data_IF_267031646177
#
_entry.id   IF_267031646177
#
_cell.length_a   1.000
_cell.length_b   1.000
_cell.length_c   1.000
_cell.angle_alpha   90.00
_cell.angle_beta   90.00
_cell.angle_gamma   90.00
#
_symmetry.space_group_name_H-M   'P 1'
#
loop_
_entity.id
_entity.type
_entity.pdbx_description
1 polymer ?
#
# COMPACT_ATOMS: atom_id res chain seq x y z
N UNK A 1 -8.35 -13.43 1.93
CA UNK A 1 -7.68 -15.06 2.00
C UNK A 1 -8.88 -16.05 0.84
N UNK A 2 -8.33 -16.11 -0.34
CA UNK A 2 -9.20 -16.71 -1.63
C UNK A 2 -9.46 -18.45 -1.13
N UNK A 3 -8.89 -18.48 -0.62
CA UNK A 3 -9.11 -20.15 -0.35
C UNK A 3 -9.89 -20.68 1.26
N UNK A 4 -9.90 -20.03 2.17
CA UNK A 4 -10.58 -19.64 3.13
C UNK A 4 -11.64 -20.39 3.42
N UNK A 5 -11.87 -21.66 3.96
CA UNK A 5 -13.11 -22.14 4.02
C UNK A 5 -14.27 -21.50 3.99
N UNK A 6 -14.44 -20.69 5.26
CA UNK A 6 -15.51 -19.54 5.23
C UNK A 6 -15.65 -18.39 4.58
N UNK A 7 -14.88 -17.94 3.46
CA UNK A 7 -14.66 -17.07 2.58
C UNK A 7 -15.50 -17.37 1.62
N UNK A 8 -15.01 -19.23 1.13
CA UNK A 8 -15.87 -20.22 0.12
C UNK A 8 -17.48 -20.13 0.70
N UNK A 9 -17.69 -20.17 1.84
CA UNK A 9 -18.90 -20.75 2.03
C UNK A 9 -20.14 -19.79 3.00
N UNK A 10 -19.65 -19.00 3.73
CA UNK A 10 -19.86 -18.04 4.95
C UNK A 10 -19.05 -16.64 4.40
N UNK A 11 -19.42 -15.62 4.06
CA UNK A 11 -18.81 -14.45 3.84
C UNK A 11 -18.63 -13.03 5.06
N UNK A 12 -20.18 -13.58 6.02
CA UNK A 12 -20.45 -12.89 7.10
C UNK A 12 -19.79 -13.21 7.79
N UNK A 13 -19.33 -14.86 7.85
CA UNK A 13 -18.89 -15.27 9.41
C UNK A 13 -17.24 -15.38 9.21
N UNK A 14 -16.45 -15.13 7.88
CA UNK A 14 -15.48 -14.75 7.44
C UNK A 14 -14.76 -13.57 8.41
N UNK A 15 -15.94 -12.11 7.62
CA UNK A 15 -15.40 -11.14 8.46
C UNK A 15 -15.58 -11.00 9.84
N UNK A 16 -16.49 -11.89 10.36
CA UNK A 16 -16.87 -11.25 12.12
C UNK A 16 -15.52 -12.16 12.92
N UNK A 17 -15.53 -13.43 12.82
CA UNK A 17 -14.77 -14.44 13.07
C UNK A 17 -13.25 -15.04 12.39
N UNK A 18 -13.18 -14.40 11.87
CA UNK A 18 -11.69 -14.58 11.26
C UNK A 18 -10.68 -13.08 10.84
N UNK A 19 -11.32 -12.37 9.65
CA UNK A 19 -10.93 -11.26 9.07
C UNK A 19 -10.69 -10.25 10.48
N UNK A 20 -11.69 -9.92 11.46
CA UNK A 20 -11.74 -8.59 12.10
C UNK A 20 -10.93 -9.08 13.46
N UNK A 21 -10.95 -9.89 13.57
CA UNK A 21 -9.72 -10.60 14.76
C UNK A 21 -8.54 -10.57 14.87
N UNK A 22 -8.03 -11.14 13.42
CA UNK A 22 -7.00 -10.83 12.84
C UNK A 22 -6.45 -9.72 13.09
N UNK A 23 -7.39 -8.61 12.15
CA UNK A 23 -6.82 -6.98 12.30
C UNK A 23 -6.89 -6.55 13.43
N UNK A 24 -7.77 -6.81 14.46
CA UNK A 24 -7.76 -6.39 16.33
C UNK A 24 -6.13 -7.00 16.33
N UNK A 25 -6.21 -8.23 16.77
CA UNK A 25 -4.78 -9.01 16.74
C UNK A 25 -3.33 -7.99 16.42
N UNK A 26 -2.89 -7.68 14.81
CA UNK A 26 -2.32 -6.98 14.83
C UNK A 26 -2.02 -5.68 15.08
N UNK A 27 -3.25 -4.48 14.84
CA UNK A 27 -3.11 -3.50 15.34
C UNK A 27 -3.10 -3.52 17.20
N UNK A 28 -3.18 -4.65 17.40
CA UNK A 28 -3.31 -4.60 18.91
C UNK A 28 -1.67 -4.59 19.72
N UNK A 29 -1.25 -5.41 18.58
CA UNK A 29 0.33 -6.09 19.01
C UNK A 29 1.47 -4.68 18.08
N UNK A 30 1.04 -4.45 17.42
CA UNK A 30 2.29 -3.25 16.48
C UNK A 30 1.96 -2.15 16.33
N UNK A 31 0.85 -1.91 17.06
CA UNK A 31 0.49 -0.50 16.60
C UNK A 31 1.04 0.63 15.93
N UNK A 32 0.31 -0.04 14.23
CA UNK A 32 0.97 0.63 12.97
C UNK A 32 0.38 1.91 12.66
N UNK A 33 1.29 2.66 11.96
CA UNK A 33 1.24 4.18 11.60
C UNK A 33 0.15 4.16 10.48
N UNK A 34 0.48 3.45 9.57
CA UNK A 34 -0.50 3.27 8.56
C UNK A 34 -0.99 1.60 8.63
N UNK A 35 -2.41 1.36 7.90
CA UNK A 35 -3.21 0.41 7.28
C UNK A 35 -3.36 0.60 6.16
N UNK A 36 -2.52 -0.35 4.93
CA UNK A 36 -2.70 -0.44 3.73
C UNK A 36 -3.74 -1.71 3.37
N UNK A 37 -5.11 -1.40 3.85
CA UNK A 37 -6.16 -2.26 2.93
C UNK A 37 -5.77 -2.75 1.64
N UNK A 38 -6.59 -4.22 1.25
CA UNK A 38 -6.40 -4.71 -0.10
C UNK A 38 -7.42 -5.80 -0.10
N UNK A 39 -7.78 -5.99 -1.39
CA UNK A 39 -8.62 -7.43 -1.45
C UNK A 39 -10.45 -6.99 -1.55
N UNK A 40 -10.55 -5.72 -1.25
CA UNK A 40 -12.10 -5.62 -1.03
C UNK A 40 -13.03 -5.43 -1.89
N UNK A 41 -12.44 -5.87 -3.09
CA UNK A 41 -13.34 -5.96 -4.65
C UNK A 41 -15.06 -6.22 -4.71
N UNK A 42 -14.79 -7.77 -4.08
CA UNK A 42 -15.93 -8.62 -3.75
C UNK A 42 -16.88 -7.63 -3.14
N UNK A 43 -16.97 -7.02 -2.17
CA UNK A 43 -18.20 -6.35 -1.25
C UNK A 43 -18.24 -5.30 -0.75
N UNK A 44 -19.31 -4.69 -0.41
CA UNK A 44 -19.50 -3.46 -0.61
C UNK A 44 -19.13 -3.16 1.22
N UNK A 45 -18.17 -1.75 1.55
CA UNK A 45 -17.97 -1.98 2.87
C UNK A 45 -18.97 -1.98 4.16
N UNK A 46 -19.97 -1.64 3.78
CA UNK A 46 -20.95 -2.49 4.64
C UNK A 46 -20.92 -4.03 5.07
N UNK A 47 -20.96 -4.61 4.21
CA UNK A 47 -20.69 -6.28 3.90
C UNK A 47 -19.18 -6.44 4.68
N UNK A 48 -18.61 -5.86 4.55
CA UNK A 48 -17.31 -5.91 4.86
C UNK A 48 -17.09 -5.62 6.80
N UNK A 49 -18.14 -4.68 7.07
CA UNK A 49 -18.09 -4.31 8.18
C UNK A 49 -17.20 -2.89 8.79
N UNK A 50 -16.71 -2.33 8.10
CA UNK A 50 -15.96 -1.53 7.90
C UNK A 50 -16.09 -0.45 8.47
N UNK A 51 -17.13 0.71 8.46
CA UNK A 51 -17.40 1.20 9.63
C UNK A 51 -17.59 0.95 10.89
N UNK A 52 -17.90 -0.47 11.31
CA UNK A 52 -17.67 -0.54 13.10
C UNK A 52 -16.11 -0.84 12.98
N UNK A 53 -15.16 -1.69 12.21
CA UNK A 53 -13.92 -1.71 12.45
C UNK A 53 -13.00 -0.54 12.42
N UNK A 54 -13.20 0.38 11.48
CA UNK A 54 -12.49 1.01 11.44
C UNK A 54 -13.00 2.32 12.63
N UNK A 55 -14.14 2.44 13.30
CA UNK A 55 -14.53 3.05 14.26
C UNK A 55 -13.88 2.99 15.53
N UNK A 56 -13.82 1.66 15.77
CA UNK A 56 -12.96 0.45 16.94
C UNK A 56 -10.69 1.35 16.63
N UNK A 57 -10.52 1.35 14.95
CA UNK A 57 -9.47 1.72 14.98
C UNK A 57 -9.46 2.94 15.15
N UNK A 58 -10.10 3.95 15.54
CA UNK A 58 -9.71 5.38 15.63
C UNK A 58 -10.18 5.50 16.73
N UNK A 59 -10.61 5.14 17.58
CA UNK A 59 -11.34 5.49 18.72
C UNK A 59 -10.75 4.66 19.81
N UNK A 60 -10.46 3.52 19.96
CA UNK A 60 -10.13 2.96 20.51
C UNK A 60 -8.94 2.20 20.75
N UNK A 61 -8.09 1.87 19.21
CA UNK A 61 -7.07 0.63 19.15
C UNK A 61 -5.16 1.85 19.43
N UNK A 62 -4.50 1.07 19.94
CA UNK A 62 -3.33 1.67 20.11
C UNK A 62 -2.72 2.75 19.07
N UNK A 63 -3.69 2.34 17.80
CA UNK A 63 -2.81 3.58 16.77
C UNK A 63 -3.81 4.23 16.29
N UNK A 64 -4.71 4.83 17.12
CA UNK A 64 -5.99 5.83 16.98
C UNK A 64 -5.43 7.38 16.99
N UNK A 65 -4.01 7.62 17.81
CA UNK A 65 -3.54 9.04 17.88
C UNK A 65 -2.41 9.43 15.90
N UNK A 66 -2.34 8.37 15.61
CA UNK A 66 -1.61 8.99 14.30
C UNK A 66 -1.97 7.65 13.15
N UNK A 67 -2.72 6.92 13.25
CA UNK A 67 -3.00 5.69 11.96
C UNK A 67 -3.87 6.29 10.93
N UNK A 68 -3.22 6.45 9.47
CA UNK A 68 -3.86 7.06 8.22
C UNK A 68 -4.06 5.26 8.11
N UNK A 69 -5.47 5.80 6.86
CA UNK A 69 -5.54 4.25 6.02
C UNK A 69 -6.12 4.69 4.44
N UNK A 70 -5.78 3.91 3.42
CA UNK A 70 -5.73 4.37 2.22
C UNK A 70 -7.38 4.06 2.29
N UNK A 71 -8.01 4.48 0.76
CA UNK A 71 -9.54 4.26 0.43
C UNK A 71 -9.93 3.06 -0.17
N UNK A 72 -9.46 1.78 0.60
CA UNK A 72 -9.72 0.42 0.06
C UNK A 72 -10.71 -0.64 0.95
N UNK A 73 -11.74 0.12 1.35
CA UNK A 73 -12.45 -1.04 2.82
C UNK A 73 -13.56 -1.32 2.20
N UNK A 74 -13.53 -1.37 0.80
CA UNK A 74 -15.07 -1.83 -0.13
C UNK A 74 -15.15 -1.68 -1.45
N UNK A 75 -15.65 -2.41 -2.29
CA UNK A 75 -16.18 -1.81 -3.88
C UNK A 75 -16.52 -0.89 -3.93
N UNK A 76 -17.35 -0.34 -2.99
CA UNK A 76 -17.62 1.26 -3.21
C UNK A 76 -17.06 2.55 -2.47
N UNK A 77 -15.62 1.88 -2.28
CA UNK A 77 -15.00 3.30 -1.25
C UNK A 77 -13.93 3.56 -1.86
N UNK A 78 -13.09 3.12 -2.97
CA UNK A 78 -12.30 4.04 -3.85
C UNK A 78 -12.55 4.90 -4.20
N UNK A 79 -11.31 5.81 -3.52
CA UNK A 79 -11.52 7.72 -4.16
C UNK A 79 -12.72 7.92 -3.75
N UNK A 80 -13.25 7.52 -2.11
CA UNK A 80 -14.85 8.19 -1.58
C UNK A 80 -14.43 8.36 -0.28
N UNK A 81 -13.79 7.20 0.83
CA UNK A 81 -13.51 7.55 1.93
C UNK A 81 -12.42 7.09 1.97
N UNK A 82 -11.29 7.49 2.93
CA UNK A 82 -10.03 7.04 3.46
C UNK A 82 -9.18 7.84 3.67
N UNK A 83 -8.07 8.13 4.34
CA UNK A 83 -7.07 8.83 4.98
C UNK A 83 -6.58 9.53 3.15
N UNK A 84 -6.01 9.10 2.65
CA UNK A 84 -5.58 8.85 1.27
C UNK A 84 -6.16 7.81 -0.09
N UNK A 85 -6.11 8.82 -1.28
CA UNK A 85 -5.98 7.41 -2.31
C UNK A 85 -5.05 7.20 -2.89
N UNK A 86 -4.93 6.20 -3.18
CA UNK A 86 -3.90 5.04 -3.84
C UNK A 86 -4.04 4.77 -5.85
N UNK A 87 -3.36 4.49 -5.74
CA UNK A 87 -3.34 4.19 -7.59
C UNK A 87 -1.79 3.83 -8.16
N UNK A 88 -1.92 2.96 -9.45
CA UNK A 88 -1.30 1.71 -9.40
C UNK A 88 -0.97 1.61 -10.68
N UNK A 89 0.76 1.61 -10.69
CA UNK A 89 0.64 1.50 -12.41
C UNK A 89 0.33 2.47 -13.17
N UNK A 90 0.20 3.66 -12.71
CA UNK A 90 -0.94 4.58 -13.44
C UNK A 90 0.27 6.03 -13.32
N UNK A 91 -0.39 6.59 -14.29
CA UNK A 91 0.36 8.48 -14.29
C UNK A 91 -0.02 8.89 -12.46
N UNK A 92 -0.44 8.46 -11.79
CA UNK A 92 -0.83 9.20 -10.32
C UNK A 92 -2.53 10.30 -10.58
N UNK A 93 -2.64 10.93 -9.63
CA UNK A 93 -3.50 11.93 -9.50
C UNK A 93 -2.80 13.20 -10.64
N UNK A 94 -3.55 14.17 -10.63
CA UNK A 94 -3.39 15.87 -11.02
C UNK A 94 -3.07 16.49 -10.55
N UNK A 95 -3.19 16.36 -8.91
CA UNK A 95 -2.96 17.49 -7.90
C UNK A 95 -2.96 16.71 -6.54
N UNK A 96 -2.03 17.32 -5.45
CA UNK A 96 -2.50 16.99 -4.19
C UNK A 96 -3.99 17.55 -3.32
N UNK A 97 -5.33 17.82 -4.04
CA UNK A 97 -6.12 18.25 -3.35
C UNK A 97 -6.83 17.40 -2.25
N UNK A 98 -6.39 15.98 -2.50
CA UNK A 98 -6.57 15.20 -1.57
C UNK A 98 -5.00 14.26 -1.29
N UNK A 99 -4.69 14.24 -0.22
CA UNK A 99 -3.64 13.67 -0.64
C UNK A 99 -3.81 11.69 -1.16
N UNK A 100 -2.29 11.37 -1.97
CA UNK A 100 -2.23 10.57 -2.35
C UNK A 100 -0.80 9.52 -2.47
N UNK A 101 -0.97 8.44 -2.98
CA UNK A 101 -0.11 7.69 -2.98
C UNK A 101 0.18 6.71 -4.56
N UNK A 102 0.84 6.43 -5.22
CA UNK A 102 1.29 5.29 -6.31
C UNK A 102 1.99 4.52 -5.49
N UNK A 103 1.23 3.23 -5.57
CA UNK A 103 2.22 2.11 -5.27
C UNK A 103 2.56 1.22 -6.35
N UNK A 104 3.45 0.77 -6.71
CA UNK A 104 4.01 -0.27 -7.70
C UNK A 104 5.19 -0.78 -7.41
N UNK A 105 5.26 -2.14 -8.12
CA UNK A 105 6.41 -2.55 -8.18
C UNK A 105 7.78 -2.29 -9.07
N UNK A 106 8.82 -2.71 -8.85
CA UNK A 106 9.95 -2.40 -10.07
C UNK A 106 10.01 -3.14 -11.29
N UNK A 107 9.07 -3.82 -11.45
CA UNK A 107 9.28 -4.18 -12.71
C UNK A 107 7.42 -4.72 -12.97
N UNK A 108 6.58 -5.45 -13.40
CA UNK A 108 5.41 -5.68 -13.56
C UNK A 108 4.73 -6.68 -12.57
N UNK A 109 5.29 -7.29 -11.41
CA UNK A 109 4.97 -7.85 -9.96
C UNK A 109 5.42 -6.94 -8.95
N UNK A 110 4.84 -7.35 -8.25
CA UNK A 110 4.76 -7.01 -6.77
C UNK A 110 5.43 -7.84 -5.96
N UNK A 111 5.42 -9.32 -6.17
CA UNK A 111 6.00 -10.56 -5.75
C UNK A 111 7.04 -10.79 -6.66
N UNK A 112 8.32 -11.38 -5.79
CA UNK A 112 9.36 -11.63 -6.57
C UNK A 112 9.45 -13.20 -8.20
N UNK A 113 9.31 -12.58 -9.24
CA UNK A 113 8.89 -13.01 -10.77
C UNK A 113 10.05 -13.66 -11.64
N UNK A 114 10.29 -15.05 -11.37
CA UNK A 114 11.50 -15.55 -12.09
C UNK A 114 11.70 -14.85 -13.88
N UNK A 115 10.23 -14.94 -14.10
CA UNK A 115 10.13 -14.70 -15.21
C UNK A 115 10.57 -13.46 -16.12
N UNK A 116 10.68 -12.52 -15.12
CA UNK A 116 10.97 -10.83 -15.53
C UNK A 116 12.92 -10.45 -15.47
N UNK A 117 13.44 -10.17 -16.48
CA UNK A 117 14.06 -10.07 -17.00
C UNK A 117 15.06 -8.64 -16.80
N UNK A 118 15.86 -8.35 -16.45
CA UNK A 118 16.59 -6.84 -16.44
C UNK A 118 16.21 -6.18 -16.78
N UNK A 119 15.54 -6.04 -18.08
CA UNK A 119 15.58 -5.33 -19.21
C UNK A 119 13.42 -4.61 -18.56
N UNK A 120 12.77 -5.50 -18.00
CA UNK A 120 11.05 -5.01 -17.50
C UNK A 120 11.22 -4.35 -16.40
N UNK A 121 12.47 -4.42 -15.97
CA UNK A 121 12.79 -3.29 -14.45
C UNK A 121 13.35 -1.87 -15.04
N UNK A 122 12.77 -0.89 -14.66
CA UNK A 122 12.99 0.56 -14.48
C UNK A 122 14.47 0.55 -13.86
N UNK A 123 15.28 1.46 -14.58
CA UNK A 123 16.03 2.08 -14.40
C UNK A 123 16.29 3.31 -13.04
N UNK A 124 17.20 3.17 -12.01
CA UNK A 124 16.98 3.72 -11.09
C UNK A 124 16.79 5.25 -11.93
N UNK A 125 16.88 6.57 -12.68
CA UNK A 125 16.75 7.40 -13.20
C UNK A 125 15.67 7.19 -13.45
N UNK A 126 14.91 6.34 -14.12
CA UNK A 126 13.26 6.12 -13.98
C UNK A 126 12.49 6.34 -12.96
N UNK A 127 13.08 5.46 -12.11
CA UNK A 127 12.14 5.33 -10.81
C UNK A 127 12.37 7.32 -9.96
N UNK A 128 13.22 7.79 -10.01
CA UNK A 128 13.62 9.45 -9.54
C UNK A 128 12.88 10.51 -10.67
N UNK A 129 12.56 9.62 -11.58
CA UNK A 129 11.44 10.75 -12.78
C UNK A 129 10.41 10.32 -12.21
N UNK A 130 10.08 9.12 -11.62
CA UNK A 130 8.65 8.99 -11.42
C UNK A 130 8.18 9.57 -9.95
N UNK A 131 9.34 9.10 -8.92
CA UNK A 131 9.63 9.55 -7.49
C UNK A 131 8.85 11.73 -7.46
N UNK A 132 9.96 12.64 -8.67
CA UNK A 132 9.93 13.65 -8.63
C UNK A 132 8.45 14.18 -9.52
N UNK A 133 7.91 13.30 -10.55
CA UNK A 133 6.79 13.72 -11.02
C UNK A 133 5.37 13.57 -9.95
N UNK A 134 6.01 12.97 -9.08
CA UNK A 134 4.10 12.30 -8.21
C UNK A 134 4.43 13.37 -6.88
N UNK A 135 5.55 13.45 -6.77
CA UNK A 135 6.17 14.69 -5.32
C UNK A 135 5.36 15.73 -5.98
N UNK A 136 5.89 16.56 -7.05
CA UNK A 136 5.65 17.37 -7.59
C UNK A 136 4.03 17.95 -8.08
N UNK A 137 3.19 16.84 -7.85
CA UNK A 137 1.90 16.93 -7.82
C UNK A 137 0.84 16.49 -6.35
N UNK A 138 1.53 16.42 -5.68
CA UNK A 138 1.65 15.99 -3.85
C UNK A 138 1.33 14.84 -3.74
N UNK A 139 1.75 13.32 -4.27
CA UNK A 139 1.66 12.01 -4.25
C UNK A 139 3.23 11.58 -3.50
N UNK A 140 2.82 10.96 -2.85
CA UNK A 140 3.58 9.72 -2.50
C UNK A 140 4.27 8.92 -3.62
N UNK A 141 5.85 8.37 -3.43
CA UNK A 141 5.44 6.57 -3.92
C UNK A 141 5.89 5.80 -3.40
N UNK A 142 4.82 4.44 -2.91
CA UNK A 142 5.38 3.46 -2.60
C UNK A 142 6.21 2.60 -3.19
N UNK A 143 7.22 2.60 -3.66
CA UNK A 143 7.97 1.54 -4.72
C UNK A 143 8.51 0.11 -3.70
N UNK A 144 8.04 -0.58 -4.01
CA UNK A 144 7.72 -2.05 -3.46
C UNK A 144 8.88 -2.45 -4.20
N UNK A 145 9.57 -3.53 -3.16
CA UNK A 145 10.26 -4.82 -3.37
C UNK A 145 9.57 -6.42 -3.44
N UNK A 146 9.91 -7.14 -4.02
CA UNK A 146 9.89 -8.82 -4.12
C UNK A 146 11.31 -9.51 -3.90
N UNK A 147 11.02 -9.80 -1.95
CA UNK A 147 12.50 -10.21 -1.51
C UNK A 147 12.40 -12.44 -2.16
N UNK A 148 13.66 -12.99 -2.53
CA UNK A 148 13.04 -14.02 -2.43
C UNK A 148 12.71 -15.14 -1.53
N UNK A 149 12.46 -15.64 -1.48
CA UNK A 149 12.19 -16.99 -0.51
C UNK A 149 13.43 -17.37 0.71
N UNK A 150 14.44 -17.07 0.12
CA UNK A 150 15.36 -17.34 1.06
C UNK A 150 15.48 -16.05 2.05
N UNK A 151 14.47 -15.01 1.79
CA UNK A 151 14.49 -13.99 2.50
C UNK A 151 15.65 -12.51 2.05
N UNK A 152 16.42 -12.83 0.67
CA UNK A 152 17.49 -12.21 0.27
C UNK A 152 16.61 -10.93 -0.33
N UNK A 153 17.39 -9.91 -0.64
CA UNK A 153 16.63 -8.93 -2.23
C UNK A 153 17.75 -8.95 -2.90
N UNK A 154 16.64 -9.29 -4.33
CA UNK A 154 17.66 -9.30 -5.32
C UNK A 154 18.86 -8.38 -5.48
N UNK A 155 19.91 -8.99 -6.00
CA UNK A 155 20.79 -7.65 -6.33
C UNK A 155 20.89 -6.73 -7.32
N UNK A 156 19.59 -6.69 -8.17
CA UNK A 156 19.09 -5.72 -9.12
C UNK A 156 18.29 -4.86 -8.47
N UNK A 157 17.29 -5.56 -7.50
CA UNK A 157 16.12 -4.53 -6.80
C UNK A 157 17.24 -3.72 -5.66
N UNK A 158 17.82 -3.96 -5.19
CA UNK A 158 19.30 -3.95 -4.04
C UNK A 158 19.58 -2.65 -4.76
N UNK A 159 20.61 -2.87 -6.11
CA UNK A 159 21.15 -1.71 -7.13
C UNK A 159 20.37 -0.66 -6.98
N UNK A 160 18.96 -0.91 -7.58
CA UNK A 160 18.10 0.18 -7.55
C UNK A 160 18.13 1.23 -6.35
N UNK A 161 17.97 0.73 -5.23
CA UNK A 161 17.66 1.52 -4.37
C UNK A 161 18.72 1.87 -3.85
N UNK A 162 19.97 1.49 -3.42
CA UNK A 162 20.93 2.42 -3.62
C UNK A 162 21.63 3.40 -4.13
N UNK A 163 21.17 3.33 -5.31
CA UNK A 163 21.38 4.50 -6.84
C UNK A 163 20.07 5.69 -6.35
N UNK A 164 18.86 4.86 -5.81
CA UNK A 164 17.95 5.83 -5.39
C UNK A 164 18.28 7.04 -4.14
N UNK A 165 18.34 5.96 -3.34
CA UNK A 165 19.24 6.35 -2.00
C UNK A 165 20.36 7.42 -2.32
N UNK A 166 21.39 7.25 -2.88
CA UNK A 166 22.72 8.09 -3.11
C UNK A 166 22.07 9.32 -3.76
N UNK A 167 20.81 9.54 -4.66
CA UNK A 167 20.67 10.63 -5.77
C UNK A 167 19.37 11.43 -4.43
N UNK A 168 19.00 10.33 -3.41
CA UNK A 168 17.98 11.16 -2.20
C UNK A 168 19.10 12.16 -0.93
N UNK A 169 19.95 11.51 -0.88
CA UNK A 169 20.84 12.41 -0.28
C UNK A 169 22.01 13.43 -0.45
N UNK A 170 21.55 13.92 -1.64
CA UNK A 170 22.36 15.14 -2.35
C UNK A 170 20.55 16.06 -2.58
N UNK A 171 20.01 15.25 -3.25
CA UNK A 171 18.68 16.35 -3.59
C UNK A 171 17.31 16.15 -2.97
N UNK A 172 17.24 15.84 -1.51
CA UNK A 172 16.17 15.14 -0.56
C UNK A 172 15.26 15.90 0.03
N UNK A 173 15.97 17.34 0.20
CA UNK A 173 15.25 18.38 0.05
C UNK A 173 14.18 19.08 -0.64
N UNK A 174 14.56 18.46 -1.91
CA UNK A 174 13.10 18.63 -3.09
C UNK A 174 12.16 18.14 -2.85
N UNK A 175 12.04 16.70 -1.81
CA UNK A 175 11.69 15.79 -2.06
C UNK A 175 10.76 15.69 -0.50
N UNK A 176 11.23 15.53 0.53
CA UNK A 176 10.77 15.64 1.93
C UNK A 176 10.35 16.71 2.31
N UNK A 177 8.79 16.67 2.62
CA UNK A 177 8.45 17.87 3.58
C UNK A 177 8.19 18.70 2.84
N UNK A 178 8.04 18.98 1.48
CA UNK A 178 7.22 19.49 0.11
C UNK A 178 6.09 19.48 -0.12
#
# INVERSE_FOLDING_TARGET
>A
EWFNPLWLKDRQRYVTEHMTPQFKDVVSRYAPSIIFADGEWDMPSKDWKSEELLAWLFNESPSKNAVVINARWGKDSRHKHGGYWTTEYAAGLKDGSQPWEESRGMAYSYGLNRAERVDDYKTSREFIYVLVDLVSRGGNLLLDIGPAADGTIPPLMEQRLLEIGDWLKVNGEAIYGT
#
